data_IF_200487568831
#
_entry.id   IF_200487568831
#
_cell.length_a   1.000
_cell.length_b   1.000
_cell.length_c   1.000
_cell.angle_alpha   90.00
_cell.angle_beta   90.00
_cell.angle_gamma   90.00
#
_symmetry.space_group_name_H-M   'P 1'
#
loop_
_entity.id
_entity.type
_entity.pdbx_description
1 polymer ?
#
# COMPACT_ATOMS: atom_id res chain seq x y z
N UNK A 1 -22.05 -0.82 10.40
CA UNK A 1 -20.53 -0.05 9.90
C UNK A 1 -19.71 -0.91 10.83
N UNK A 2 -18.16 -0.77 9.82
CA UNK A 2 -17.41 -1.22 10.41
C UNK A 2 -16.82 -0.67 11.55
N UNK A 3 -16.13 -1.44 12.56
CA UNK A 3 -15.44 -0.96 13.74
C UNK A 3 -13.70 -0.88 13.40
N UNK A 4 -13.47 -1.66 11.94
CA UNK A 4 -11.71 -0.87 11.45
C UNK A 4 -11.80 0.32 11.33
N UNK A 5 -10.74 1.55 11.33
CA UNK A 5 -10.22 2.35 10.62
C UNK A 5 -10.18 1.85 8.92
N UNK A 6 -10.01 2.69 7.93
CA UNK A 6 -8.75 1.90 6.95
C UNK A 6 -7.74 1.57 7.07
N UNK A 7 -7.25 0.62 6.66
CA UNK A 7 -5.65 0.11 6.75
C UNK A 7 -5.15 1.39 5.79
N UNK A 8 -3.86 1.53 5.81
CA UNK A 8 -3.03 2.15 5.23
C UNK A 8 -1.76 1.35 4.48
N UNK A 9 -1.76 0.92 3.62
CA UNK A 9 -0.47 0.59 2.60
C UNK A 9 0.37 1.54 2.49
N UNK A 10 1.57 1.62 2.52
CA UNK A 10 2.38 2.18 1.76
C UNK A 10 3.33 1.23 0.95
N UNK A 11 4.11 1.93 -0.43
CA UNK A 11 4.98 1.49 -1.08
C UNK A 11 5.97 2.77 -1.23
N UNK A 12 6.93 2.11 -0.91
CA UNK A 12 8.52 2.79 -1.11
C UNK A 12 8.89 2.56 -2.72
N UNK A 13 9.25 3.18 -4.06
CA UNK A 13 9.93 2.16 -4.68
C UNK A 13 11.58 2.78 -4.93
N UNK A 14 12.59 2.45 -5.29
CA UNK A 14 13.76 2.54 -4.62
C UNK A 14 14.36 2.00 -6.31
N UNK A 15 15.22 2.90 -6.95
CA UNK A 15 16.00 2.96 -8.13
C UNK A 15 17.28 1.21 -7.51
N UNK A 16 17.31 0.58 -8.28
CA UNK A 16 18.07 -0.88 -8.27
C UNK A 16 19.63 -0.37 -7.91
N UNK A 17 20.89 0.01 -7.31
CA UNK A 17 21.96 -0.24 -7.41
C UNK A 17 22.20 0.98 -6.64
N UNK A 18 21.33 2.36 -7.00
CA UNK A 18 21.93 3.69 -6.29
C UNK A 18 20.68 3.35 -4.85
N UNK A 19 20.04 2.91 -4.94
CA UNK A 19 19.02 3.29 -3.68
C UNK A 19 18.32 4.49 -3.31
N UNK A 20 18.04 4.98 -4.65
CA UNK A 20 17.32 6.48 -4.98
C UNK A 20 15.86 6.74 -4.76
N UNK A 21 15.71 6.78 -4.03
CA UNK A 21 13.91 7.20 -4.54
C UNK A 21 13.32 7.73 -5.56
N UNK A 22 13.00 6.42 -6.24
CA UNK A 22 12.24 7.22 -7.65
C UNK A 22 10.93 8.18 -8.11
N UNK A 23 10.05 8.48 -6.78
CA UNK A 23 9.05 9.14 -6.45
C UNK A 23 9.73 10.73 -6.10
N UNK A 24 10.48 10.77 -5.14
CA UNK A 24 11.63 11.88 -4.82
C UNK A 24 12.22 12.29 -5.68
N UNK A 25 13.08 11.49 -6.71
CA UNK A 25 14.33 12.36 -7.81
C UNK A 25 13.20 12.94 -9.06
N UNK A 26 12.23 12.31 -9.11
CA UNK A 26 10.93 12.74 -10.03
C UNK A 26 11.48 11.56 -11.16
N UNK A 27 12.03 10.83 -11.15
CA UNK A 27 11.46 9.34 -12.59
C UNK A 27 10.42 8.98 -12.25
N UNK A 28 9.65 9.42 -11.33
CA UNK A 28 8.36 8.35 -11.35
C UNK A 28 7.25 9.61 -10.99
N UNK A 29 6.52 10.46 -11.86
CA UNK A 29 5.41 10.82 -11.19
C UNK A 29 4.40 10.51 -11.44
N UNK A 30 3.37 10.93 -10.17
CA UNK A 30 2.24 10.89 -9.97
C UNK A 30 1.34 10.26 -11.47
N UNK A 31 1.83 11.00 -12.19
CA UNK A 31 0.97 11.26 -13.08
C UNK A 31 0.64 9.62 -13.83
N UNK A 32 1.82 8.86 -13.26
CA UNK A 32 2.65 8.11 -14.11
C UNK A 32 2.10 7.01 -13.44
N UNK A 33 1.74 6.64 -12.41
CA UNK A 33 0.57 5.97 -11.36
C UNK A 33 -0.65 5.80 -11.36
N UNK A 34 -0.71 4.25 -11.62
CA UNK A 34 -2.65 4.01 -11.91
C UNK A 34 -2.60 3.00 -11.02
N UNK A 35 -3.43 2.69 -10.15
CA UNK A 35 -3.84 1.77 -9.28
C UNK A 35 -5.11 1.34 -9.34
N UNK A 36 -4.98 0.06 -9.83
CA UNK A 36 -6.85 -0.48 -10.24
C UNK A 36 -6.51 -2.18 -8.91
N UNK A 37 -8.28 -2.34 -9.04
CA UNK A 37 -8.20 -3.31 -8.21
C UNK A 37 -8.25 -4.28 -9.57
N UNK A 38 -7.29 -5.61 -8.57
CA UNK A 38 -7.06 -7.02 -10.06
C UNK A 38 -8.21 -7.23 -10.53
N UNK A 39 -9.71 -7.80 -9.54
CA UNK A 39 -10.27 -8.48 -9.83
C UNK A 39 -11.20 -8.10 -10.95
N UNK A 40 -11.59 -6.83 -10.49
CA UNK A 40 -12.72 -5.70 -10.92
C UNK A 40 -12.44 -5.21 -12.18
N UNK A 41 -10.65 -4.74 -12.56
CA UNK A 41 -9.86 -4.16 -13.28
C UNK A 41 -10.24 -2.67 -13.14
N UNK A 42 -11.01 -2.34 -11.87
CA UNK A 42 -11.71 -0.64 -11.40
C UNK A 42 -10.71 0.25 -11.45
N UNK A 43 -10.75 1.31 -11.60
CA UNK A 43 -9.42 2.29 -10.49
C UNK A 43 -9.68 2.47 -9.79
N UNK A 44 -8.67 2.25 -8.48
CA UNK A 44 -8.54 2.77 -7.51
C UNK A 44 -8.50 4.32 -7.03
N UNK A 45 -9.82 5.22 -6.55
CA UNK A 45 -8.90 6.33 -6.45
C UNK A 45 -8.11 7.08 -4.79
N UNK A 46 -8.18 6.25 -4.08
CA UNK A 46 -8.03 6.38 -2.76
C UNK A 46 -6.58 5.98 -2.19
N UNK A 47 -5.72 6.70 -2.97
CA UNK A 47 -4.52 6.56 -2.90
C UNK A 47 -3.96 8.40 -3.16
N UNK A 48 -2.38 8.53 -2.90
CA UNK A 48 -1.78 9.63 -3.12
C UNK A 48 -0.22 9.17 -3.07
N UNK A 49 0.53 10.37 -3.61
CA UNK A 49 2.02 10.17 -3.12
C UNK A 49 1.98 11.14 -1.90
N UNK A 50 2.49 10.67 -1.19
CA UNK A 50 3.31 11.12 -0.05
C UNK A 50 4.14 12.07 -0.28
N UNK A 51 3.42 13.86 -0.47
CA UNK A 51 4.67 15.00 -0.74
C UNK A 51 4.81 15.11 0.84
N UNK A 52 6.09 15.96 0.64
CA UNK A 52 6.47 16.14 2.28
C UNK A 52 5.70 16.79 3.09
N UNK A 53 5.45 16.50 4.69
CA UNK A 53 4.63 17.68 5.66
C UNK A 53 5.99 17.53 6.74
N UNK A 54 6.74 17.02 6.42
CA UNK A 54 8.22 16.86 7.77
C UNK A 54 9.20 16.53 7.53
N UNK A 55 10.56 17.55 7.17
CA UNK A 55 11.69 16.96 6.85
C UNK A 55 12.51 15.40 7.34
N UNK A 56 12.50 14.49 7.38
CA UNK A 56 12.95 13.56 7.66
C UNK A 56 11.51 12.53 7.88
N UNK A 57 10.57 12.45 7.72
CA UNK A 57 9.87 11.62 7.39
C UNK A 57 10.07 9.94 6.75
N UNK A 58 10.14 8.91 7.16
CA UNK A 58 10.47 7.88 6.30
C UNK A 58 9.53 7.57 5.16
N UNK A 59 7.68 8.20 5.61
CA UNK A 59 6.92 8.23 4.65
C UNK A 59 6.78 9.02 3.38
N UNK A 60 7.66 9.81 3.41
CA UNK A 60 8.09 10.76 2.33
C UNK A 60 9.03 10.10 0.84
N UNK A 61 7.77 10.22 -0.14
CA UNK A 61 7.97 9.68 -1.29
C UNK A 61 7.56 8.47 -1.83
N UNK A 62 6.57 7.83 -0.51
CA UNK A 62 5.53 6.74 -0.78
C UNK A 62 4.01 6.91 -1.62
N UNK A 63 3.95 5.76 -2.13
CA UNK A 63 2.10 5.81 -2.48
C UNK A 63 1.97 5.08 -1.73
N UNK A 64 0.73 5.53 -0.83
CA UNK A 64 -0.10 5.61 -0.25
C UNK A 64 -1.55 5.29 -0.28
N UNK A 65 -1.56 3.70 0.05
CA UNK A 65 -2.89 3.42 -0.13
C UNK A 65 -3.64 3.01 0.97
N UNK A 66 -5.36 3.33 0.36
CA UNK A 66 -6.26 3.31 1.61
C UNK A 66 -7.09 1.68 1.00
N UNK A 67 -7.14 0.70 2.08
CA UNK A 67 -7.69 -0.05 2.41
C UNK A 67 -8.76 -0.35 2.82
N UNK A 68 -10.07 -0.44 2.52
CA UNK A 68 -11.08 -0.17 3.09
C UNK A 68 -12.62 -1.63 2.75
N UNK A 69 -11.84 -2.75 2.26
CA UNK A 69 -12.46 -3.79 1.71
C UNK A 69 -13.42 -4.72 2.90
N UNK A 70 -14.75 -4.76 3.13
CA UNK A 70 -15.73 -5.23 3.86
C UNK A 70 -16.07 -6.83 3.10
N UNK A 71 -15.46 -7.27 2.41
CA UNK A 71 -15.31 -8.27 1.89
C UNK A 71 -14.30 -9.24 2.55
N UNK A 72 -14.71 -10.82 2.94
CA UNK A 72 -13.47 -11.22 3.34
C UNK A 72 -12.71 -12.17 2.51
N UNK A 73 -11.76 -12.38 2.42
CA UNK A 73 -11.10 -12.88 1.21
C UNK A 73 -9.64 -12.20 0.67
N UNK A 74 -9.11 -12.74 -0.03
CA UNK A 74 -7.73 -11.91 -0.55
C UNK A 74 -8.07 -11.35 -1.37
N UNK A 75 -7.30 -9.87 -1.54
CA UNK A 75 -7.76 -8.85 -2.48
C UNK A 75 -6.07 -8.21 -2.93
N UNK A 76 -6.07 -7.88 -4.29
CA UNK A 76 -5.24 -7.33 -4.89
C UNK A 76 -5.70 -6.06 -5.50
N UNK A 77 -4.09 -5.54 -5.00
CA UNK A 77 -4.38 -3.56 -6.01
C UNK A 77 -3.16 -4.15 -7.09
N UNK A 78 -3.10 -4.16 -8.34
CA UNK A 78 -2.13 -4.29 -9.14
C UNK A 78 -1.56 -2.45 -9.43
N UNK A 79 -0.54 -1.81 -8.98
CA UNK A 79 -0.20 -0.51 -9.13
C UNK A 79 0.75 -0.40 -10.02
N UNK A 80 0.41 -0.13 -11.70
CA UNK A 80 1.30 0.26 -12.68
C UNK A 80 2.26 2.00 -12.80
N UNK A 81 3.51 1.35 -12.54
CA UNK A 81 4.56 3.04 -12.80
C UNK A 81 4.99 3.06 -14.02
N UNK A 82 4.17 3.89 -14.70
CA UNK A 82 5.16 4.46 -16.01
C UNK A 82 4.99 3.17 -17.15
N UNK A 83 6.43 3.03 -17.94
CA UNK A 83 6.17 2.38 -18.86
C UNK A 83 7.14 0.70 -17.97
N UNK A 84 7.28 1.07 -17.19
CA UNK A 84 8.85 0.39 -16.78
C UNK A 84 8.47 -0.92 -15.52
N UNK A 85 7.42 -0.84 -15.07
CA UNK A 85 7.43 -2.33 -14.29
C UNK A 85 5.49 -1.94 -13.73
N UNK A 86 5.16 -3.22 -13.20
CA UNK A 86 3.65 -3.03 -12.62
C UNK A 86 4.14 -4.18 -11.28
N UNK A 87 3.88 -3.60 -10.02
CA UNK A 87 3.73 -4.99 -9.29
C UNK A 87 2.16 -4.64 -8.37
N UNK A 88 1.79 -5.88 -7.80
CA UNK A 88 0.91 -6.18 -6.97
C UNK A 88 1.16 -6.38 -5.91
N UNK A 89 0.09 -5.25 -4.80
CA UNK A 89 -0.02 -5.33 -3.40
C UNK A 89 -1.10 -6.21 -3.25
N UNK A 90 -0.81 -7.54 -2.35
CA UNK A 90 -1.89 -8.23 -1.57
C UNK A 90 -2.05 -8.05 -0.47
N UNK A 91 -2.93 -8.04 -0.11
CA UNK A 91 -3.56 -8.42 1.28
C UNK A 91 -4.82 -9.45 1.61
N UNK A 92 -5.39 -9.29 2.87
CA UNK A 92 -6.45 -10.16 3.52
C UNK A 92 -7.44 -9.67 4.16
N UNK A 93 -8.30 -9.70 4.19
CA UNK A 93 -9.62 -9.43 4.93
C UNK A 93 -10.16 -10.28 5.39
N UNK A 94 -9.79 -10.66 6.98
CA UNK A 94 -10.91 -11.20 7.41
C UNK A 94 -11.97 -10.63 8.35
N UNK A 95 -13.14 -11.56 8.62
CA UNK A 95 -14.27 -11.25 9.39
C UNK A 95 -14.34 -11.20 10.49
N UNK A 96 -14.32 -10.46 11.26
CA UNK A 96 -14.38 -10.77 12.72
C UNK A 96 -15.82 -10.22 13.55
N UNK A 97 -16.44 -11.19 14.43
CA UNK A 97 -17.15 -10.51 15.30
C UNK A 97 -16.92 -9.45 16.57
N UNK A 98 -17.34 -8.49 16.78
CA UNK A 98 -16.52 -7.68 17.69
C UNK A 98 -17.44 -7.44 19.01
N UNK A 99 -18.40 -8.26 19.22
CA UNK A 99 -19.38 -8.36 20.67
C UNK A 99 -19.82 -6.75 20.89
N UNK A 100 -19.93 -5.85 20.45
CA UNK A 100 -20.42 -4.59 20.05
C UNK A 100 -21.50 -4.63 19.04
N UNK A 101 -22.87 -3.94 20.53
CA UNK A 101 -24.45 -3.96 19.75
C UNK A 101 -24.59 -3.21 18.37
N UNK A 102 -23.60 -1.54 18.64
CA UNK A 102 -23.56 -0.87 17.19
C UNK A 102 -23.02 -1.06 16.37
N UNK A 103 -21.99 -1.97 16.62
CA UNK A 103 -21.09 -2.04 15.28
C UNK A 103 -20.73 -3.69 15.36
N UNK A 104 -21.73 -4.64 15.14
CA UNK A 104 -21.38 -6.28 15.36
C UNK A 104 -20.29 -6.77 14.76
N UNK A 105 -19.59 -6.12 13.38
CA UNK A 105 -18.70 -7.14 12.81
C UNK A 105 -17.77 -5.87 12.11
N UNK A 106 -16.42 -6.41 12.41
CA UNK A 106 -15.12 -5.79 11.80
C UNK A 106 -14.46 -6.27 10.98
N UNK A 107 -13.46 -5.79 9.80
CA UNK A 107 -13.03 -6.31 8.64
C UNK A 107 -11.55 -6.06 8.85
N UNK A 108 -10.81 -6.69 10.24
CA UNK A 108 -9.19 -6.10 10.06
C UNK A 108 -8.34 -6.72 8.67
N UNK A 109 -7.62 -5.88 8.13
CA UNK A 109 -6.90 -5.96 7.09
C UNK A 109 -4.97 -6.73 7.65
N UNK A 110 -4.90 -8.05 6.88
CA UNK A 110 -3.51 -8.28 7.53
C UNK A 110 -2.76 -8.87 5.78
N UNK A 111 -1.76 -9.58 6.27
CA UNK A 111 -0.30 -10.02 5.24
C UNK A 111 -0.57 -9.07 4.04
N UNK A 112 -0.12 -7.94 4.20
CA UNK A 112 0.04 -6.78 3.55
C UNK A 112 1.86 -7.24 3.09
N UNK A 113 1.22 -7.92 1.39
CA UNK A 113 2.76 -8.03 0.61
C UNK A 113 2.58 -7.40 -0.92
N UNK A 114 3.92 -8.07 -1.18
CA UNK A 114 4.04 -8.18 -2.91
C UNK A 114 4.01 -9.14 -3.38
N UNK A 115 3.34 -9.28 -4.64
CA UNK A 115 3.38 -11.08 -5.09
C UNK A 115 4.32 -11.04 -6.05
N UNK A 116 5.50 -10.17 -7.43
CA UNK A 116 5.80 -10.17 -8.31
C UNK A 116 6.82 -9.46 -8.07
N UNK A 117 7.44 -9.17 -7.01
CA UNK A 117 9.01 -8.54 -6.67
C UNK A 117 9.19 -8.98 -5.51
N UNK A 118 10.78 -9.06 -5.65
CA UNK A 118 11.27 -8.96 -4.46
C UNK A 118 10.67 -7.93 -3.02
N UNK A 119 10.64 -7.81 -1.87
CA UNK A 119 10.72 -6.59 -1.18
C UNK A 119 10.79 -6.79 0.38
N UNK A 120 10.85 -5.72 0.81
CA UNK A 120 11.04 -5.60 2.07
C UNK A 120 10.41 -4.88 2.63
N UNK A 121 9.95 -5.27 4.02
CA UNK A 121 9.07 -4.08 5.11
C UNK A 121 10.27 -2.81 5.90
N UNK A 122 10.00 -1.49 5.45
CA UNK A 122 10.55 -0.70 6.83
C UNK A 122 11.02 -1.12 7.97
N UNK A 123 11.80 -0.94 8.83
CA UNK A 123 12.17 -0.91 9.52
C UNK A 123 12.35 0.78 10.55
N UNK A 124 11.64 0.72 11.41
CA UNK A 124 11.74 1.98 12.63
C UNK A 124 11.65 1.88 13.38
N UNK A 125 12.90 2.42 14.35
CA UNK A 125 13.15 1.76 16.06
C UNK A 125 13.08 0.36 16.45
N UNK A 126 13.87 -0.37 15.12
CA UNK A 126 13.69 -1.98 15.39
C UNK A 126 12.58 -2.62 14.92
N UNK A 127 11.64 -1.95 14.70
CA UNK A 127 10.68 -2.68 14.59
C UNK A 127 9.74 -2.74 12.49
N UNK A 128 9.46 -3.73 12.14
CA UNK A 128 8.92 -3.61 11.19
C UNK A 128 7.66 -3.31 10.76
N UNK A 129 7.52 -2.57 9.74
CA UNK A 129 5.99 -1.86 9.69
C UNK A 129 5.56 -2.81 8.67
N UNK A 130 4.60 -3.43 8.90
CA UNK A 130 3.99 -4.45 8.27
C UNK A 130 2.91 -4.25 7.15
N UNK A 131 3.00 -2.96 7.50
CA UNK A 131 1.94 -2.12 6.20
C UNK A 131 2.77 -0.74 5.36
N UNK A 132 4.18 -1.19 5.49
CA UNK A 132 5.42 -0.31 4.85
C UNK A 132 6.08 -0.94 4.01
N UNK A 133 5.86 -1.23 2.41
CA UNK A 133 6.74 -2.14 1.75
C UNK A 133 7.68 -1.50 0.75
N UNK A 134 8.72 -2.05 0.64
CA UNK A 134 10.01 -1.63 -0.16
C UNK A 134 10.62 -2.29 -1.02
N UNK A 135 10.40 -1.14 -2.50
CA UNK A 135 10.62 -2.40 -3.85
C UNK A 135 11.66 -1.96 -4.45
N UNK A 136 12.86 -2.49 -4.70
CA UNK A 136 13.94 -1.89 -5.67
C UNK A 136 13.74 -2.76 -7.12
N UNK A 137 13.24 -1.38 -7.90
CA UNK A 137 13.53 -1.39 -9.34
C UNK A 137 14.52 -1.44 -10.45
#
# INVERSE_FOLDING_TARGET
>A
MNESPPATAYLKVLAKGTGENLLTNGSIKESDIVVVEKTTNTAHKNWKVVKSGVVGSSYYGTIQLMLFDTKEGQHDYLIQLSNLQRTTIQYTVTRRETGSPCKPVAFPISNIKLTDHPFSYMTEQGKELLNFLIIEL
#
